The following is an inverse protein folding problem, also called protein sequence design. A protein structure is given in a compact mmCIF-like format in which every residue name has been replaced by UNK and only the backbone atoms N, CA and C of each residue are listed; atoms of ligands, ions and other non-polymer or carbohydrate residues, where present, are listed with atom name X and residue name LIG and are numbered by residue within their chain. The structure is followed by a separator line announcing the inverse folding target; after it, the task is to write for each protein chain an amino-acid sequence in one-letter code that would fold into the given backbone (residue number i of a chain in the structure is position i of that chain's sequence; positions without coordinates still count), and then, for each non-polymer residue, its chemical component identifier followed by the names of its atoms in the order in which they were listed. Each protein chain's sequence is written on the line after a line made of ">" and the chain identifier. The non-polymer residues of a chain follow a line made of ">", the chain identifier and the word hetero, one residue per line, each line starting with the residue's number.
data_IF_708818910267
#
_entry.id   IF_708818910267
#
_cell.length_a   1.000
_cell.length_b   1.000
_cell.length_c   1.000
_cell.angle_alpha   90.00
_cell.angle_beta   90.00
_cell.angle_gamma   90.00
#
_symmetry.space_group_name_H-M   'P 1'
#
loop_
_entity.id
_entity.type
_entity.pdbx_description
1 polymer ?
#
# COMPACT_ATOMS: atom_id res chain seq x y z
N UNK A 1 17.89 -22.06 -4.79
CA UNK A 1 17.10 -21.62 -4.06
C UNK A 1 16.21 -20.15 -5.05
N UNK A 2 15.12 -20.40 -4.00
CA UNK A 2 14.30 -19.51 -4.86
C UNK A 2 14.17 -18.34 -4.27
N UNK A 3 14.82 -17.05 -4.56
CA UNK A 3 15.48 -16.18 -3.97
C UNK A 3 14.16 -15.24 -4.20
N UNK A 4 13.85 -15.34 -5.41
CA UNK A 4 12.92 -13.83 -6.21
C UNK A 4 11.36 -14.61 -5.00
N UNK A 5 10.84 -15.89 -5.35
CA UNK A 5 10.05 -16.06 -4.31
C UNK A 5 9.90 -15.64 -2.94
N UNK A 6 11.27 -15.75 -1.71
CA UNK A 6 11.72 -14.85 -1.03
C UNK A 6 10.98 -13.20 -1.15
N UNK A 7 11.69 -12.64 -2.08
CA UNK A 7 12.06 -11.41 -1.88
C UNK A 7 10.05 -10.91 -2.45
N UNK A 8 9.83 -11.90 -3.07
CA UNK A 8 8.40 -11.05 -3.87
C UNK A 8 7.39 -11.10 -2.29
N UNK A 9 7.44 -12.28 -1.48
CA UNK A 9 6.98 -12.48 -0.42
C UNK A 9 7.24 -11.49 1.03
N UNK A 10 8.42 -10.97 0.90
CA UNK A 10 8.74 -10.19 1.60
C UNK A 10 8.04 -8.97 1.58
N UNK A 11 8.70 -8.38 0.15
CA UNK A 11 8.12 -7.48 -0.17
C UNK A 11 6.61 -7.17 -0.09
N UNK A 12 5.56 -8.13 -0.67
CA UNK A 12 3.83 -8.16 -0.57
C UNK A 12 3.82 -7.75 1.28
N UNK A 13 4.54 -8.18 1.67
CA UNK A 13 4.54 -7.99 3.34
C UNK A 13 4.63 -6.76 3.68
N UNK A 14 5.85 -6.37 3.44
CA UNK A 14 6.22 -4.89 4.09
C UNK A 14 5.48 -3.65 2.88
N UNK A 15 5.23 -3.76 1.94
CA UNK A 15 4.14 -3.04 0.93
C UNK A 15 3.20 -2.73 1.41
N UNK A 16 2.47 -3.85 1.87
CA UNK A 16 0.96 -3.69 1.97
C UNK A 16 1.19 -2.93 3.80
N UNK A 17 2.04 -3.14 4.38
CA UNK A 17 1.80 -2.52 5.67
C UNK A 17 2.14 -1.05 5.69
N UNK A 18 3.04 -0.83 4.87
CA UNK A 18 3.58 0.43 4.35
C UNK A 18 2.24 1.12 3.96
N UNK A 19 1.61 0.82 2.77
CA UNK A 19 0.11 1.47 2.23
C UNK A 19 -0.89 1.34 3.38
N UNK A 20 -0.59 0.75 4.48
CA UNK A 20 -1.83 0.64 5.48
C UNK A 20 -1.28 1.82 6.44
N UNK A 21 -0.56 1.81 7.02
CA UNK A 21 0.26 3.21 7.61
C UNK A 21 -0.16 4.29 7.07
N UNK A 22 0.30 4.49 5.39
CA UNK A 22 0.05 5.77 4.97
C UNK A 22 -1.65 5.98 4.43
N UNK A 23 -2.41 5.23 4.45
CA UNK A 23 -3.99 4.96 4.49
C UNK A 23 -4.27 5.56 5.92
N UNK A 24 -3.81 5.28 7.34
CA UNK A 24 -3.78 5.56 8.74
C UNK A 24 -3.67 7.05 8.76
N UNK A 25 -2.86 7.59 8.31
CA UNK A 25 -1.80 8.84 8.43
C UNK A 25 -2.78 9.63 7.77
N UNK A 26 -3.55 9.37 6.55
CA UNK A 26 -4.66 10.41 5.38
C UNK A 26 -5.90 10.46 6.13
N UNK A 27 -6.25 8.92 6.80
CA UNK A 27 -7.76 9.53 7.36
C UNK A 27 -7.85 9.98 8.81
N UNK A 28 -6.82 9.52 9.12
CA UNK A 28 -6.92 10.71 10.45
C UNK A 28 -7.26 12.12 10.79
N UNK A 29 -8.29 12.28 10.96
CA UNK A 29 -8.56 13.69 11.69
C UNK A 29 -7.64 14.84 12.46
N UNK A 30 -6.98 13.99 13.17
CA UNK A 30 -6.00 15.12 13.45
C UNK A 30 -4.91 15.76 12.69
N UNK A 31 -4.54 14.66 11.34
CA UNK A 31 -3.68 14.97 10.49
C UNK A 31 -4.03 15.79 9.01
N UNK A 32 -5.88 16.15 9.05
CA UNK A 32 -6.60 16.97 8.03
C UNK A 32 -5.97 18.29 7.60
N UNK A 33 -5.06 18.80 8.72
CA UNK A 33 -4.55 19.99 7.94
C UNK A 33 -3.24 20.49 6.87
N UNK A 34 -2.76 18.67 7.43
CA UNK A 34 -1.42 18.55 6.29
C UNK A 34 -1.90 17.51 4.82
N UNK A 35 -3.44 17.24 4.99
CA UNK A 35 -3.85 16.98 3.54
C UNK A 35 -5.04 17.47 3.32
N UNK A 36 -5.28 18.97 3.07
CA UNK A 36 -6.12 19.30 2.23
C UNK A 36 -6.54 18.75 0.94
N UNK A 37 -7.74 18.41 0.88
CA UNK A 37 -8.14 18.22 -0.67
C UNK A 37 -8.54 16.46 -0.49
N UNK A 38 -8.02 15.96 0.18
CA UNK A 38 -7.81 14.19 0.40
C UNK A 38 -8.96 14.08 1.32
N UNK A 39 -10.03 13.82 0.69
CA UNK A 39 -11.11 12.98 1.74
C UNK A 39 -11.01 11.47 1.74
N UNK A 40 -11.41 10.84 3.00
CA UNK A 40 -11.16 9.48 3.28
C UNK A 40 -11.74 8.67 2.04
N UNK A 41 -12.83 9.10 1.36
CA UNK A 41 -13.46 8.18 0.39
C UNK A 41 -11.98 8.15 -1.25
N UNK A 42 -11.28 9.34 -1.23
CA UNK A 42 -9.92 9.38 -1.98
C UNK A 42 -8.59 8.12 -1.34
N UNK A 43 -8.64 8.79 0.02
CA UNK A 43 -7.31 8.04 0.26
C UNK A 43 -7.59 6.30 0.61
N UNK A 44 -8.36 6.04 0.32
CA UNK A 44 -9.17 4.63 0.70
C UNK A 44 -9.15 4.40 -0.89
N UNK A 45 -9.64 4.77 -2.23
CA UNK A 45 -9.40 5.10 -3.53
C UNK A 45 -8.03 4.39 -3.91
N UNK A 46 -7.34 5.48 -3.66
CA UNK A 46 -6.09 5.44 -3.30
C UNK A 46 -5.27 4.47 -2.99
N UNK A 47 -5.38 3.78 -1.67
CA UNK A 47 -4.64 2.82 -1.44
C UNK A 47 -5.29 1.41 -2.20
N UNK A 48 -6.23 1.14 -2.45
CA UNK A 48 -6.50 -0.09 -3.41
C UNK A 48 -6.25 -0.22 -4.45
N UNK A 49 -6.25 1.42 -5.19
CA UNK A 49 -5.14 1.19 -6.94
C UNK A 49 -3.34 0.90 -6.37
N UNK A 50 -3.24 1.27 -5.21
CA UNK A 50 -1.96 1.39 -5.03
C UNK A 50 -1.83 -0.70 -4.71
N UNK A 51 -2.50 -1.10 -3.60
CA UNK A 51 -2.27 -2.37 -3.24
C UNK A 51 -2.77 -3.34 -4.21
N UNK A 52 -3.32 -2.90 -4.96
CA UNK A 52 -3.68 -3.83 -5.94
C UNK A 52 -2.47 -4.22 -7.01
N UNK A 53 -2.06 -2.94 -7.28
CA UNK A 53 -0.98 -2.70 -8.36
C UNK A 53 0.25 -3.37 -7.35
N UNK A 54 0.42 -2.95 -6.39
CA UNK A 54 1.93 -4.26 -5.67
C UNK A 54 1.22 -5.42 -5.44
N UNK A 55 0.13 -6.26 -5.58
CA UNK A 55 0.07 -7.77 -5.92
C UNK A 55 -0.23 -7.90 -7.19
N UNK A 56 0.13 -7.15 -7.94
CA UNK A 56 0.08 -7.64 -9.33
C UNK A 56 1.81 -7.48 -9.90
N UNK A 57 2.31 -7.04 -9.42
CA UNK A 57 4.21 -6.78 -9.05
C UNK A 57 4.31 -8.26 -8.73
N UNK A 58 4.07 -8.29 -7.40
CA UNK A 58 4.58 -9.48 -6.60
C UNK A 58 4.35 -10.63 -7.47
N UNK A 59 3.32 -10.85 -7.90
CA UNK A 59 2.61 -12.52 -8.40
C UNK A 59 3.11 -12.52 -10.00
N UNK A 60 4.02 -11.37 -10.47
CA UNK A 60 4.36 -11.28 -11.73
C UNK A 60 6.03 -11.52 -11.44
N UNK A 61 6.68 -11.43 -9.93
CA UNK A 61 7.88 -11.43 -9.75
C UNK A 61 8.52 -12.52 -8.78
N UNK A 62 7.31 -13.65 -8.43
CA UNK A 62 7.32 -14.98 -7.27
C UNK A 62 7.99 -15.78 -7.91
N UNK A 63 8.52 -15.91 -9.33
CA UNK A 63 9.26 -16.68 -10.55
C UNK A 63 10.35 -16.92 -10.54
#
# INVERSE_FOLDING_TARGET
>A
FPFNSFLSGFISAVGSFILGVCLRIQINPQNKGEFQGISPERAFADFLFANTILHLVVINFVG
#
